data_IF_641127038496
#
_entry.id   IF_641127038496
#
_cell.length_a   1.000
_cell.length_b   1.000
_cell.length_c   1.000
_cell.angle_alpha   90.00
_cell.angle_beta   90.00
_cell.angle_gamma   90.00
#
_symmetry.space_group_name_H-M   'P 1'
#
loop_
_entity.id
_entity.type
_entity.pdbx_description
1 polymer ?
#
# COMPACT_ATOMS: atom_id res chain seq x y z
N UNK A 1 15.80 -20.14 19.84
CA UNK A 1 15.64 -18.62 18.98
C UNK A 1 15.16 -17.84 19.78
N UNK A 2 16.86 -17.29 19.80
CA UNK A 2 16.72 -16.33 21.17
C UNK A 2 15.69 -15.12 20.42
N UNK A 3 14.76 -14.13 21.17
CA UNK A 3 14.40 -13.26 21.05
C UNK A 3 14.93 -12.26 20.18
N UNK A 4 15.79 -11.67 20.58
CA UNK A 4 16.67 -10.58 19.41
C UNK A 4 16.29 -11.49 17.86
N UNK A 5 16.89 -12.09 17.49
CA UNK A 5 16.92 -13.32 16.15
C UNK A 5 14.74 -13.66 15.39
N UNK A 6 14.26 -13.66 16.58
CA UNK A 6 12.80 -13.37 16.09
C UNK A 6 12.39 -11.71 15.75
N UNK A 7 12.80 -11.02 16.76
CA UNK A 7 12.78 -9.92 15.77
C UNK A 7 13.26 -9.13 14.77
N UNK A 8 14.24 -9.45 14.76
CA UNK A 8 14.94 -9.61 13.39
C UNK A 8 14.75 -10.30 11.77
N UNK A 9 14.14 -11.35 12.13
CA UNK A 9 13.30 -12.37 11.26
C UNK A 9 11.92 -11.76 11.14
N UNK A 10 11.32 -10.53 11.74
CA UNK A 10 9.62 -10.11 11.76
C UNK A 10 9.99 -9.34 10.82
N UNK A 11 10.72 -8.30 11.34
CA UNK A 11 11.31 -7.32 10.28
C UNK A 11 11.73 -7.07 9.04
N UNK A 12 12.49 -8.33 8.69
CA UNK A 12 12.83 -8.81 7.17
C UNK A 12 11.73 -9.11 6.62
N UNK A 13 10.90 -10.25 7.08
CA UNK A 13 9.26 -10.72 6.84
C UNK A 13 8.27 -9.10 6.42
N UNK A 14 8.55 -8.01 7.08
CA UNK A 14 7.83 -7.10 7.02
C UNK A 14 8.12 -6.28 5.92
N UNK A 15 9.33 -6.09 6.08
CA UNK A 15 10.17 -5.38 4.29
C UNK A 15 10.13 -6.09 3.11
N UNK A 16 9.77 -7.19 3.19
CA UNK A 16 9.85 -8.23 2.13
C UNK A 16 7.81 -8.48 1.54
N UNK A 17 7.10 -8.50 2.60
CA UNK A 17 5.36 -8.16 2.16
C UNK A 17 5.46 -6.89 2.10
N UNK A 18 6.30 -5.61 1.93
CA UNK A 18 5.86 -4.12 1.61
C UNK A 18 6.34 -4.17 0.09
N UNK A 19 7.77 -4.46 -0.09
CA UNK A 19 8.28 -4.46 -1.45
C UNK A 19 7.33 -5.63 -2.52
N UNK A 20 6.87 -6.58 -1.78
CA UNK A 20 5.86 -7.34 -2.88
C UNK A 20 4.71 -6.31 -2.85
N UNK A 21 4.09 -5.77 -1.81
CA UNK A 21 2.82 -4.89 -2.00
C UNK A 21 3.14 -3.85 -2.89
N UNK A 22 4.24 -3.23 -3.24
CA UNK A 22 4.59 -1.83 -4.05
C UNK A 22 4.46 -2.26 -5.24
N UNK A 23 5.13 -3.73 -5.65
CA UNK A 23 5.39 -4.36 -6.87
C UNK A 23 3.89 -5.02 -7.39
N UNK A 24 2.85 -5.21 -6.35
CA UNK A 24 1.72 -5.80 -6.90
C UNK A 24 0.97 -4.15 -7.04
N UNK A 25 0.92 -3.75 -6.63
CA UNK A 25 -0.09 -2.20 -6.62
C UNK A 25 0.51 -1.40 -8.10
N UNK A 26 1.88 -1.30 -7.65
CA UNK A 26 2.50 -0.75 -9.45
C UNK A 26 2.03 -1.64 -10.28
N UNK A 27 1.96 -3.02 -10.46
CA UNK A 27 0.83 -3.69 -11.32
C UNK A 27 0.16 -3.52 -11.66
N UNK A 28 -0.98 -3.34 -10.56
CA UNK A 28 -2.09 -3.41 -10.67
C UNK A 28 -2.74 -1.94 -11.25
N UNK A 29 -2.04 -1.17 -11.18
CA UNK A 29 -1.80 0.07 -11.84
C UNK A 29 -1.62 0.14 -13.11
N UNK A 30 -0.39 -0.46 -13.45
CA UNK A 30 -0.61 -0.72 -14.87
C UNK A 30 -1.24 -1.32 -16.13
N UNK A 31 -2.24 -2.57 -15.42
CA UNK A 31 -3.55 -3.04 -15.75
C UNK A 31 -4.58 -2.64 -15.75
N UNK A 32 -4.91 -1.82 -15.31
CA UNK A 32 -6.32 -0.44 -14.71
C UNK A 32 -6.64 0.11 -16.06
N UNK A 33 -7.40 -0.23 -16.62
CA UNK A 33 -8.15 0.81 -17.47
C UNK A 33 -8.80 1.32 -16.97
N UNK A 34 -9.52 1.63 -15.24
CA UNK A 34 -10.17 3.18 -14.92
C UNK A 34 -8.71 3.68 -14.87
N UNK A 35 -8.98 5.45 -14.97
CA UNK A 35 -7.87 6.17 -14.50
C UNK A 35 -7.67 5.93 -12.76
N UNK A 36 -9.45 6.61 -12.66
CA UNK A 36 -9.54 6.44 -11.26
C UNK A 36 -9.07 5.28 -10.16
N UNK A 37 -9.39 3.91 -10.70
CA UNK A 37 -8.21 2.94 -10.14
C UNK A 37 -7.09 2.89 -10.18
N UNK A 38 -6.46 3.24 -11.96
CA UNK A 38 -4.85 3.45 -11.41
C UNK A 38 -4.42 4.27 -10.71
N UNK A 39 -4.76 5.45 -10.37
CA UNK A 39 -4.39 6.55 -9.66
C UNK A 39 -4.66 5.65 -7.94
N UNK A 40 -5.29 5.44 -7.85
CA UNK A 40 -5.58 4.90 -6.24
C UNK A 40 -4.69 4.04 -5.98
N UNK A 41 -4.06 3.10 -6.94
CA UNK A 41 -2.99 1.93 -7.10
C UNK A 41 -2.03 2.37 -7.20
N UNK A 42 -1.41 3.65 -7.60
CA UNK A 42 -0.48 4.57 -7.99
C UNK A 42 0.17 4.91 -6.83
N UNK A 43 -1.13 5.56 -5.77
CA UNK A 43 -1.13 6.17 -4.36
C UNK A 43 -0.72 5.17 -3.20
N UNK A 44 -1.21 3.68 -3.30
CA UNK A 44 -0.94 2.92 -2.64
C UNK A 44 0.43 2.21 -2.82
N UNK A 45 1.00 2.03 -3.95
CA UNK A 45 2.02 1.69 -4.49
C UNK A 45 3.19 3.03 -3.50
N UNK A 46 3.01 3.88 -3.73
CA UNK A 46 3.77 5.32 -2.99
C UNK A 46 3.98 4.80 -1.36
N UNK A 47 3.13 4.84 -0.78
CA UNK A 47 2.24 4.43 0.41
C UNK A 47 3.87 3.36 1.10
N UNK A 48 3.66 2.33 0.10
CA UNK A 48 4.43 1.47 0.14
C UNK A 48 5.81 1.45 -0.07
N UNK A 49 6.19 2.42 -0.06
CA UNK A 49 7.77 2.73 -0.04
C UNK A 49 8.22 3.47 1.07
N UNK A 50 7.41 4.19 1.73
CA UNK A 50 7.50 5.24 3.28
C UNK A 50 7.37 3.85 3.99
N UNK A 51 6.67 3.05 4.27
CA UNK A 51 6.57 2.04 5.14
C UNK A 51 7.66 0.95 4.98
N UNK A 52 8.22 0.92 3.45
CA UNK A 52 9.66 0.18 3.38
C UNK A 52 11.03 0.74 3.84
N UNK A 53 10.62 2.40 3.89
CA UNK A 53 11.60 3.10 4.15
C UNK A 53 11.85 3.33 5.59
N UNK A 54 11.00 3.23 6.42
CA UNK A 54 10.37 3.47 8.15
C UNK A 54 10.90 2.03 8.45
N UNK A 55 10.32 0.70 7.86
CA UNK A 55 10.72 -0.49 8.22
C UNK A 55 12.36 -0.90 8.50
N UNK A 56 12.87 0.08 7.17
CA UNK A 56 14.40 0.05 7.11
C UNK A 56 15.16 0.59 8.09
N UNK A 57 14.45 1.42 8.47
CA UNK A 57 15.07 2.14 9.59
C UNK A 57 15.08 0.96 10.90
N UNK A 58 13.89 1.08 11.21
CA UNK A 58 13.87 0.06 12.38
C UNK A 58 14.92 -1.15 12.49
N UNK A 59 15.06 -2.02 10.93
CA UNK A 59 16.05 -2.99 11.43
C UNK A 59 17.29 -2.38 11.44
N UNK A 60 17.67 -1.29 11.05
CA UNK A 60 19.10 -1.07 11.45
C UNK A 60 19.46 -0.49 12.90
N UNK A 61 18.13 0.09 13.39
CA UNK A 61 18.52 0.91 14.77
C UNK A 61 18.64 -0.24 15.19
N UNK A 62 17.78 -1.61 14.95
CA UNK A 62 17.16 -2.93 15.80
C UNK A 62 18.62 -3.73 15.71
N UNK A 63 19.23 -3.80 14.54
CA UNK A 63 20.61 -4.57 15.01
C UNK A 63 21.46 -4.19 15.55
N UNK A 64 21.66 -2.75 15.17
CA UNK A 64 22.74 -2.00 15.77
C UNK A 64 22.47 -1.88 17.80
N UNK A 65 22.02 -1.15 18.15
CA UNK A 65 21.06 -1.09 19.00
C UNK A 65 20.44 -2.02 19.95
N UNK A 66 19.55 -3.08 19.36
CA UNK A 66 18.58 -3.53 19.96
C UNK A 66 17.33 -2.70 20.36
N UNK A 67 17.23 -1.54 19.60
CA UNK A 67 15.89 -0.27 20.29
C UNK A 67 15.30 -0.09 18.53
N UNK A 68 14.48 0.26 18.83
CA UNK A 68 13.14 0.85 17.94
C UNK A 68 13.25 2.56 17.80
N UNK A 69 13.35 2.99 16.74
CA UNK A 69 13.22 4.35 17.37
C UNK A 69 11.82 4.88 17.29
N UNK A 70 11.82 6.48 18.16
CA UNK A 70 10.19 6.72 17.96
C UNK A 70 10.38 7.82 17.10
N UNK A 71 9.82 7.42 16.42
CA UNK A 71 10.38 8.53 14.71
C UNK A 71 9.14 7.41 13.74
N UNK A 72 7.97 7.93 14.01
CA UNK A 72 7.04 7.76 12.64
C UNK A 72 5.88 9.40 13.11
N UNK A 73 6.28 10.42 12.31
CA UNK A 73 4.87 11.46 12.22
C UNK A 73 4.09 10.81 10.59
N UNK A 74 3.40 9.91 10.59
CA UNK A 74 2.43 9.66 9.97
C UNK A 74 2.10 11.70 9.52
N UNK A 75 2.47 12.26 8.05
CA UNK A 75 2.20 13.61 8.11
C UNK A 75 0.42 13.68 8.30
N UNK A 76 -0.32 14.13 8.69
CA UNK A 76 -1.74 14.14 8.33
C UNK A 76 -1.96 14.13 7.11
N UNK A 77 -3.13 12.72 6.24
CA UNK A 77 -3.31 13.07 5.01
C UNK A 77 -4.40 13.36 4.46
N UNK A 78 -4.34 13.82 3.70
CA UNK A 78 -5.79 14.88 3.23
C UNK A 78 -6.74 13.62 2.59
N UNK A 79 -7.18 12.45 2.94
CA UNK A 79 -8.08 11.39 2.47
C UNK A 79 -8.79 12.38 1.05
N UNK A 80 -9.28 13.31 0.97
CA UNK A 80 -10.58 13.68 -0.06
C UNK A 80 -10.18 13.46 -1.34
N UNK A 81 -8.42 13.75 -1.96
CA UNK A 81 -8.43 13.08 -3.20
C UNK A 81 -9.02 11.19 -2.99
N UNK A 82 -8.29 10.35 -2.38
CA UNK A 82 -8.89 9.11 -2.51
C UNK A 82 -10.54 9.08 -2.45
N UNK A 83 -11.09 9.69 -1.29
CA UNK A 83 -12.82 9.84 -1.32
C UNK A 83 -13.19 10.17 -2.25
N UNK A 84 -12.81 10.85 -3.79
CA UNK A 84 -13.12 11.78 -4.64
C UNK A 84 -12.91 10.44 -5.63
N UNK A 85 -11.51 9.83 -5.81
CA UNK A 85 -11.61 8.62 -6.80
C UNK A 85 -12.00 7.14 -6.21
N UNK A 86 -12.09 6.93 -5.34
CA UNK A 86 -13.46 5.94 -4.41
C UNK A 86 -14.67 6.27 -5.03
N UNK A 87 -15.33 7.19 -5.22
CA UNK A 87 -16.79 8.14 -5.29
C UNK A 87 -16.47 7.76 -7.08
N UNK A 88 -15.30 8.01 -8.11
CA UNK A 88 -14.97 7.80 -9.42
C UNK A 88 -15.72 6.46 -9.63
N UNK A 89 -15.17 5.34 -9.08
CA UNK A 89 -14.65 3.83 -9.26
C UNK A 89 -16.20 3.32 -9.00
N UNK A 90 -17.09 3.46 -7.73
CA UNK A 90 -18.34 2.75 -7.59
C UNK A 90 -19.02 3.40 -8.93
N UNK A 91 -19.06 4.75 -9.69
CA UNK A 91 -19.55 5.19 -10.47
C UNK A 91 -19.69 4.34 -11.41
N UNK A 92 -18.48 3.82 -11.56
CA UNK A 92 -18.34 2.69 -12.91
C UNK A 92 -18.41 1.71 -12.76
N UNK A 93 -17.96 1.09 -11.42
CA UNK A 93 -18.99 -0.36 -11.30
C UNK A 93 -20.47 -0.32 -11.31
N UNK A 94 -20.78 0.61 -11.17
CA UNK A 94 -22.76 0.64 -11.37
C UNK A 94 -22.89 0.77 -12.60
N UNK A 95 -22.14 0.99 -13.44
CA UNK A 95 -22.64 1.80 -14.89
C UNK A 95 -22.30 0.15 -15.19
N UNK A 96 -21.57 0.00 -15.37
CA UNK A 96 -20.32 -1.59 -16.06
C UNK A 96 -21.67 -2.75 -14.85
N UNK A 97 -21.77 -2.27 -14.28
CA UNK A 97 -23.43 -3.57 -14.13
C UNK A 97 -24.70 -3.80 -14.84
N UNK A 98 -24.81 -1.95 -14.99
CA UNK A 98 -26.44 -2.20 -15.57
C UNK A 98 -26.00 -2.23 -16.81
N UNK A 99 -25.12 -2.13 -17.44
CA UNK A 99 -24.66 -2.65 -18.94
C UNK A 99 -24.29 -4.14 -19.06
N UNK A 100 -24.03 -4.78 -18.21
CA UNK A 100 -24.03 -6.15 -17.99
C UNK A 100 -25.15 -6.76 -18.04
N UNK A 101 -25.90 -6.54 -16.79
CA UNK A 101 -27.49 -6.42 -16.94
C UNK A 101 -28.45 -6.78 -18.35
N UNK A 102 -28.07 -5.48 -18.54
CA UNK A 102 -28.92 -4.51 -20.16
C UNK A 102 -28.39 -5.97 -21.57
N UNK A 103 -27.55 -6.47 -21.25
CA UNK A 103 -26.76 -7.85 -22.71
C UNK A 103 -27.44 -8.80 -22.09
N UNK A 104 -27.45 -9.04 -20.96
CA UNK A 104 -27.57 -10.39 -20.31
C UNK A 104 -28.81 -10.75 -20.39
N UNK A 105 -29.89 -9.84 -20.78
CA UNK A 105 -31.68 -10.03 -20.84
C UNK A 105 -31.90 -10.14 -22.44
#
# INVERSE_FOLDING_TARGET
MDTKDKVIEVLKTAILIERRGKAFYAQAARQSKSEATRQIFEMMAEEEEAHISFLEEQFRNYVANHEFTSGYSVPEEDDSEVERLIGQVKNEIDAAGYEAAAISA
#
